data_IF_433772537985
#
_entry.id   IF_433772537985
#
_cell.length_a   1.000
_cell.length_b   1.000
_cell.length_c   1.000
_cell.angle_alpha   90.00
_cell.angle_beta   90.00
_cell.angle_gamma   90.00
#
_symmetry.space_group_name_H-M   'P 1'
#
loop_
_entity.id
_entity.type
_entity.pdbx_description
1 polymer ?
#
# COMPACT_ATOMS: atom_id res chain seq x y z
N UNK A 1 -2.84 -82.97 21.10
CA UNK A 1 -3.14 -81.70 21.42
C UNK A 1 -2.59 -80.88 20.32
N UNK A 2 -3.34 -80.46 19.13
CA UNK A 2 -2.09 -79.71 18.28
C UNK A 2 -2.60 -78.21 18.25
N UNK A 3 -1.41 -77.38 18.91
CA UNK A 3 -1.25 -75.63 19.14
C UNK A 3 -1.23 -75.47 17.74
N UNK A 4 -2.79 -74.30 17.52
CA UNK A 4 -2.10 -73.77 15.45
C UNK A 4 -1.70 -72.25 16.40
N UNK A 5 -0.51 -71.87 15.43
CA UNK A 5 -0.24 -70.65 15.67
C UNK A 5 -0.18 -70.06 14.54
N UNK A 6 -1.10 -68.46 14.85
CA UNK A 6 -1.78 -67.80 13.97
C UNK A 6 -0.36 -66.55 13.84
N UNK A 7 -0.18 -66.32 12.73
CA UNK A 7 0.90 -65.53 12.26
C UNK A 7 0.43 -63.83 11.90
N UNK A 8 0.05 -62.96 12.80
CA UNK A 8 -0.70 -61.74 12.37
C UNK A 8 0.40 -61.47 11.39
N UNK A 9 -0.06 -61.05 10.31
CA UNK A 9 1.34 -59.86 9.18
C UNK A 9 0.81 -58.47 9.11
N UNK A 10 1.18 -57.58 10.00
CA UNK A 10 0.76 -56.75 9.88
C UNK A 10 1.05 -55.31 8.30
N UNK A 11 0.45 -55.33 7.84
CA UNK A 11 1.02 -54.39 6.56
C UNK A 11 0.81 -52.95 6.56
N UNK A 12 2.14 -52.65 7.08
CA UNK A 12 2.33 -51.36 7.47
C UNK A 12 2.16 -49.93 5.59
N UNK A 13 1.00 -49.74 5.35
CA UNK A 13 0.95 -48.71 4.59
C UNK A 13 1.37 -47.28 4.48
N UNK A 14 2.51 -47.50 4.14
CA UNK A 14 3.54 -46.17 3.44
C UNK A 14 2.46 -45.09 2.76
N UNK A 15 2.19 -44.52 3.33
CA UNK A 15 1.40 -42.75 2.77
C UNK A 15 2.59 -41.84 2.17
N UNK A 16 2.71 -41.85 1.06
CA UNK A 16 3.98 -40.99 0.43
C UNK A 16 3.31 -39.73 -0.22
N UNK A 17 3.14 -38.75 1.08
CA UNK A 17 3.01 -37.41 1.02
C UNK A 17 3.93 -36.64 0.08
N UNK A 18 3.01 -36.39 -1.29
CA UNK A 18 3.33 -35.42 -2.26
C UNK A 18 3.46 -34.53 -2.14
N UNK A 19 5.37 -33.75 -1.61
CA UNK A 19 5.14 -32.45 -0.96
C UNK A 19 5.37 -31.81 -2.45
N UNK A 20 4.22 -30.40 -2.70
CA UNK A 20 3.81 -29.85 -3.60
C UNK A 20 4.63 -28.91 -3.82
N UNK A 21 6.11 -28.61 -4.76
CA UNK A 21 6.94 -27.78 -4.11
C UNK A 21 6.47 -26.73 -4.85
N UNK A 22 5.80 -25.52 -3.94
CA UNK A 22 5.51 -24.05 -4.31
C UNK A 22 6.64 -23.38 -5.16
N UNK A 23 6.40 -22.61 -6.32
CA UNK A 23 7.02 -22.31 -7.22
C UNK A 23 7.77 -20.84 -6.49
N UNK A 24 8.87 -21.05 -6.26
CA UNK A 24 9.78 -19.85 -5.98
C UNK A 24 9.49 -18.33 -6.32
N UNK A 25 8.38 -17.77 -5.58
CA UNK A 25 8.22 -16.42 -6.08
C UNK A 25 9.38 -15.64 -6.64
N UNK A 26 10.12 -14.85 -7.55
CA UNK A 26 11.26 -14.25 -8.10
C UNK A 26 11.12 -13.44 -7.04
N UNK A 27 12.38 -12.77 -7.22
CA UNK A 27 12.79 -12.11 -5.39
C UNK A 27 12.77 -10.38 -6.05
N UNK A 28 12.33 -9.33 -4.83
CA UNK A 28 11.76 -8.58 -5.65
C UNK A 28 13.22 -7.57 -6.37
N UNK A 29 12.85 -6.88 -6.98
CA UNK A 29 14.47 -6.43 -7.33
C UNK A 29 13.77 -4.55 -7.53
N UNK A 30 14.24 -3.49 -6.83
CA UNK A 30 13.87 -2.12 -7.33
C UNK A 30 14.67 -1.96 -8.40
N UNK A 31 14.94 -1.16 -9.31
CA UNK A 31 15.81 -0.23 -10.56
C UNK A 31 15.62 0.98 -9.29
N UNK A 32 16.80 1.47 -9.70
CA UNK A 32 17.32 3.01 -8.87
C UNK A 32 15.97 3.77 -9.51
N UNK A 33 15.83 4.63 -7.97
CA UNK A 33 14.73 5.55 -7.90
C UNK A 33 15.64 7.01 -8.52
N UNK A 34 15.16 7.73 -9.52
CA UNK A 34 15.46 8.95 -10.00
C UNK A 34 14.72 10.15 -9.94
N UNK A 35 13.20 10.17 -9.04
CA UNK A 35 12.47 11.07 -8.66
C UNK A 35 13.45 11.80 -8.18
N UNK A 36 12.37 13.04 -8.29
CA UNK A 36 13.02 14.26 -6.86
C UNK A 36 11.96 15.06 -6.55
N UNK A 37 11.95 15.77 -5.32
CA UNK A 37 10.77 16.50 -4.92
C UNK A 37 10.44 17.45 -6.11
N UNK A 38 9.29 17.83 -6.20
CA UNK A 38 9.27 18.72 -7.82
C UNK A 38 7.38 19.00 -6.81
N UNK A 39 6.68 20.57 -7.64
CA UNK A 39 5.95 20.78 -7.16
C UNK A 39 4.89 20.32 -8.73
N UNK A 40 3.92 19.71 -8.36
CA UNK A 40 3.28 18.79 -10.13
C UNK A 40 2.36 19.94 -10.51
N UNK A 41 2.29 19.54 -11.74
CA UNK A 41 1.15 20.77 -12.30
C UNK A 41 -0.23 20.49 -11.84
N UNK A 42 -1.23 20.99 -11.66
CA UNK A 42 -2.41 21.96 -11.50
C UNK A 42 -3.19 21.14 -12.12
N UNK A 43 -4.32 20.52 -11.51
CA UNK A 43 -5.22 19.65 -11.18
C UNK A 43 -6.29 19.96 -10.71
N UNK A 44 -7.46 20.24 -11.66
CA UNK A 44 -9.11 20.96 -11.33
C UNK A 44 -9.56 19.65 -9.97
N UNK A 45 -9.64 20.25 -9.19
CA UNK A 45 -10.36 19.33 -8.20
C UNK A 45 -12.03 18.63 -8.52
N UNK A 46 -12.90 17.97 -8.83
CA UNK A 46 -13.86 17.27 -8.94
C UNK A 46 -14.56 17.62 -7.89
N UNK A 47 -15.98 18.36 -8.51
CA UNK A 47 -17.14 18.61 -7.52
C UNK A 47 -17.88 17.82 -6.97
N UNK A 48 -18.32 16.43 -7.74
CA UNK A 48 -19.18 15.55 -7.74
C UNK A 48 -18.45 14.25 -8.29
N UNK A 49 -19.14 13.27 -7.83
CA UNK A 49 -18.64 11.83 -7.87
C UNK A 49 -18.67 11.48 -9.57
N UNK A 50 -17.65 10.62 -10.34
CA UNK A 50 -17.66 10.27 -11.52
C UNK A 50 -19.14 9.43 -11.69
N UNK A 51 -19.62 9.14 -12.64
CA UNK A 51 -20.25 7.73 -13.44
C UNK A 51 -20.23 7.48 -14.41
N UNK A 52 -19.68 6.58 -14.80
CA UNK A 52 -19.39 5.37 -13.99
C UNK A 52 -18.07 5.75 -13.15
N UNK A 53 -17.64 4.92 -11.99
CA UNK A 53 -16.97 4.95 -11.17
C UNK A 53 -15.54 3.74 -12.17
N UNK A 54 -14.17 4.35 -12.03
CA UNK A 54 -13.15 3.44 -12.12
C UNK A 54 -13.33 3.12 -11.32
N UNK A 55 -12.77 0.87 -11.57
CA UNK A 55 -12.96 -0.07 -11.10
C UNK A 55 -11.25 -0.53 -10.34
N UNK A 56 -10.50 0.57 -11.41
CA UNK A 56 -8.56 0.17 -10.69
C UNK A 56 -7.87 0.84 -10.61
N UNK A 57 -6.86 0.90 -10.10
CA UNK A 57 -5.90 1.87 -10.15
C UNK A 57 -5.14 1.33 -10.28
N UNK A 58 -3.49 1.70 -11.18
CA UNK A 58 -2.29 0.71 -11.43
C UNK A 58 -1.17 1.75 -11.01
N UNK A 59 -0.68 1.60 -10.48
CA UNK A 59 1.15 2.10 -9.93
C UNK A 59 2.03 1.60 -10.64
N UNK A 60 2.64 1.54 -11.26
CA UNK A 60 3.88 0.99 -12.58
C UNK A 60 5.26 1.84 -11.21
N UNK A 61 5.99 1.22 -10.60
CA UNK A 61 6.80 1.94 -9.83
C UNK A 61 8.12 1.04 -10.26
N UNK A 62 9.49 1.72 -9.73
CA UNK A 62 10.30 0.95 -9.78
C UNK A 62 10.46 -0.21 -8.97
N UNK A 63 9.96 -0.82 -8.45
CA UNK A 63 9.63 -2.11 -7.64
C UNK A 63 8.84 -2.95 -8.17
N UNK A 64 8.00 -2.53 -9.10
CA UNK A 64 7.00 -3.35 -10.09
C UNK A 64 5.68 -2.70 -9.94
N UNK A 65 4.64 -3.57 -10.13
CA UNK A 65 3.29 -2.75 -10.38
C UNK A 65 3.09 -3.32 -9.14
N UNK A 66 2.13 -2.09 -8.49
CA UNK A 66 0.75 -2.51 -7.46
C UNK A 66 -0.35 -2.13 -8.44
N UNK A 67 -1.13 -2.96 -8.19
CA UNK A 67 -2.93 -2.82 -8.41
C UNK A 67 -3.66 -2.39 -7.31
N UNK A 68 -4.60 -1.82 -7.77
CA UNK A 68 -5.41 -1.62 -6.40
C UNK A 68 -7.31 -1.76 -6.91
N UNK A 69 -7.88 -2.68 -6.29
CA UNK A 69 -9.39 -3.14 -6.86
C UNK A 69 -9.82 -1.72 -5.86
N UNK A 70 -10.75 -0.74 -6.28
CA UNK A 70 -11.40 0.27 -5.48
C UNK A 70 -13.00 -0.14 -5.21
N UNK A 71 -12.97 0.53 -3.90
CA UNK A 71 -14.23 0.65 -3.09
C UNK A 71 -15.40 1.64 -3.97
N UNK A 72 -16.64 1.18 -4.23
CA UNK A 72 -17.36 1.91 -4.65
C UNK A 72 -18.00 2.65 -3.12
N UNK A 73 -17.67 2.74 -1.98
CA UNK A 73 -18.08 2.97 -0.99
C UNK A 73 -17.70 4.64 -0.66
N UNK A 74 -16.54 5.01 -1.75
CA UNK A 74 -15.64 5.96 -1.52
C UNK A 74 -15.42 6.58 -3.11
N UNK A 75 -16.63 7.35 -3.55
CA UNK A 75 -16.88 7.59 -4.77
C UNK A 75 -16.36 8.72 -5.52
N UNK A 76 -16.03 9.93 -4.02
CA UNK A 76 -15.54 11.52 -3.85
C UNK A 76 -14.18 11.09 -4.00
N UNK A 77 -13.32 10.27 -2.95
CA UNK A 77 -12.09 10.17 -3.15
C UNK A 77 -11.35 9.49 -3.93
N UNK A 78 -12.01 8.18 -5.05
CA UNK A 78 -11.97 7.50 -6.01
C UNK A 78 -11.92 8.80 -6.85
N UNK A 79 -13.10 9.25 -7.59
CA UNK A 79 -13.31 10.37 -8.81
C UNK A 79 -12.03 11.00 -8.48
N UNK A 80 -11.12 11.77 -7.26
CA UNK A 80 -10.54 13.14 -7.06
C UNK A 80 -9.18 12.08 -7.46
N UNK A 81 -8.67 10.83 -6.70
CA UNK A 81 -7.43 10.32 -7.05
C UNK A 81 -7.38 9.81 -8.65
N UNK A 82 -8.95 9.41 -9.34
CA UNK A 82 -8.77 9.48 -10.65
C UNK A 82 -8.10 10.94 -11.21
N UNK A 83 -8.71 12.08 -11.11
CA UNK A 83 -8.26 12.65 -11.60
C UNK A 83 -6.79 13.41 -11.52
N UNK A 84 -6.05 13.22 -10.16
CA UNK A 84 -4.86 13.26 -9.87
C UNK A 84 -3.56 12.16 -10.92
N UNK A 85 -4.18 10.92 -10.84
CA UNK A 85 -3.94 10.26 -12.00
C UNK A 85 -4.00 10.49 -13.18
N UNK A 86 -4.91 10.38 -13.63
CA UNK A 86 -4.76 11.44 -15.45
C UNK A 86 -4.34 12.52 -15.22
N UNK A 87 -4.14 13.61 -14.41
CA UNK A 87 -3.48 14.64 -14.39
C UNK A 87 -1.91 14.11 -14.41
N UNK A 88 -1.32 13.29 -14.13
CA UNK A 88 -0.03 12.95 -13.84
C UNK A 88 0.56 13.34 -12.65
N UNK A 89 -0.14 13.42 -11.70
CA UNK A 89 -0.21 14.03 -10.08
C UNK A 89 1.36 13.47 -9.43
N UNK A 90 0.77 11.76 -9.61
CA UNK A 90 1.83 10.70 -9.22
C UNK A 90 3.12 10.32 -10.17
N UNK A 91 3.31 10.56 -11.31
CA UNK A 91 4.40 10.73 -12.17
C UNK A 91 5.47 10.84 -11.20
N UNK A 92 6.69 10.14 -11.56
CA UNK A 92 8.15 10.71 -10.78
C UNK A 92 7.71 11.01 -9.70
N UNK A 93 6.79 10.85 -8.76
CA UNK A 93 7.21 10.85 -7.11
C UNK A 93 7.41 9.79 -6.73
N UNK A 94 8.24 10.17 -5.44
CA UNK A 94 8.63 9.23 -4.02
C UNK A 94 7.50 9.26 -3.19
N UNK A 95 7.51 7.74 -3.18
CA UNK A 95 6.67 7.79 -1.71
C UNK A 95 7.59 8.40 -0.54
N UNK A 96 6.75 8.86 0.31
CA UNK A 96 7.96 10.43 1.22
C UNK A 96 8.16 9.28 2.50
N UNK A 97 6.88 8.62 3.33
CA UNK A 97 6.66 8.49 4.62
C UNK A 97 6.83 6.40 4.65
N UNK A 98 7.50 6.42 5.37
CA UNK A 98 7.09 4.41 6.00
C UNK A 98 7.28 4.37 7.33
N UNK A 99 5.99 3.57 8.21
CA UNK A 99 5.90 3.36 9.18
C UNK A 99 5.93 2.02 9.63
N UNK A 100 7.32 1.39 10.78
CA UNK A 100 7.75 -0.16 10.82
C UNK A 100 7.51 -0.32 12.23
N UNK A 101 6.71 0.53 13.05
CA UNK A 101 6.67 0.19 14.85
C UNK A 101 5.12 1.03 14.94
N UNK A 102 4.23 -0.41 15.23
CA UNK A 102 2.94 0.07 16.34
C UNK A 102 1.98 0.57 14.99
N UNK A 103 2.01 1.15 13.49
CA UNK A 103 1.83 1.36 12.29
C UNK A 103 2.50 0.96 10.95
N UNK A 104 2.25 0.36 10.37
CA UNK A 104 2.77 -0.64 9.09
C UNK A 104 1.71 -0.04 8.11
N UNK A 105 2.57 1.34 7.45
CA UNK A 105 2.23 1.80 6.52
C UNK A 105 3.39 2.32 5.89
N UNK A 106 3.01 2.42 4.33
CA UNK A 106 3.50 3.59 2.98
C UNK A 106 2.60 4.35 2.71
N UNK A 107 3.72 5.64 2.76
CA UNK A 107 2.54 6.76 2.49
C UNK A 107 3.08 7.33 1.12
N UNK A 108 2.59 7.94 0.00
CA UNK A 108 2.78 8.40 -1.01
C UNK A 108 2.10 9.89 -1.60
N UNK A 109 2.15 10.09 -2.26
CA UNK A 109 0.63 11.14 -3.23
C UNK A 109 1.89 12.56 -2.38
N UNK A 110 2.76 12.97 -2.40
CA UNK A 110 3.08 14.08 -1.80
C UNK A 110 4.40 14.34 -2.75
N UNK A 111 4.43 14.91 -3.84
CA UNK A 111 5.33 15.33 -4.73
C UNK A 111 6.72 16.13 -4.08
N UNK A 112 5.92 16.72 -3.35
CA UNK A 112 6.79 17.70 -2.60
C UNK A 112 8.18 17.17 -1.37
N UNK A 113 7.36 16.15 -1.39
CA UNK A 113 8.26 15.04 0.19
C UNK A 113 8.34 15.89 1.04
N UNK A 114 7.49 16.87 1.40
CA UNK A 114 7.52 17.55 2.78
C UNK A 114 6.67 16.71 3.97
N UNK A 115 5.65 16.09 3.47
CA UNK A 115 4.50 15.25 4.14
C UNK A 115 3.88 16.24 3.98
N UNK A 116 3.39 17.82 3.54
CA UNK A 116 2.04 18.45 3.80
C UNK A 116 2.11 18.87 2.57
N UNK A 117 2.35 17.98 1.64
CA UNK A 117 2.09 18.65 -0.09
C UNK A 117 0.84 18.42 -0.08
N UNK A 118 0.23 19.00 -0.99
CA UNK A 118 -1.38 18.67 -1.52
C UNK A 118 -1.74 19.65 -2.83
N UNK A 119 -2.78 19.00 -3.86
CA UNK A 119 -2.57 19.58 -4.74
C UNK A 119 -2.97 20.90 -5.17
N UNK A 120 -2.03 22.05 -5.75
CA UNK A 120 -2.43 23.42 -5.54
C UNK A 120 -3.91 23.56 -5.89
N UNK A 121 -4.31 24.54 -4.86
CA UNK A 121 -5.72 25.23 -5.00
C UNK A 121 -7.16 24.17 -4.24
N UNK A 122 -6.66 22.43 -4.20
CA UNK A 122 -7.42 22.19 -3.16
C UNK A 122 -8.18 22.20 -2.36
N UNK A 123 -9.01 22.10 -2.38
CA UNK A 123 -9.98 22.06 -0.57
C UNK A 123 -9.34 20.47 0.09
N UNK A 124 -10.02 20.48 1.11
CA UNK A 124 -9.66 19.14 1.96
C UNK A 124 -11.25 18.73 1.49
N UNK A 125 -11.57 17.72 1.35
CA UNK A 125 -12.80 16.76 0.81
C UNK A 125 -13.16 15.81 2.18
N UNK A 126 -14.33 15.42 2.08
CA UNK A 126 -15.03 14.79 3.06
C UNK A 126 -14.29 13.38 3.10
N UNK A 127 -14.58 12.97 4.44
CA UNK A 127 -14.37 11.37 4.91
C UNK A 127 -15.28 10.16 4.17
N UNK A 128 -15.54 9.22 3.78
CA UNK A 128 -16.03 8.01 2.80
C UNK A 128 -15.32 6.64 3.54
N UNK A 129 -16.57 5.98 3.45
CA UNK A 129 -15.79 4.85 3.80
C UNK A 129 -15.12 4.29 5.41
N UNK A 130 -15.25 5.01 6.36
CA UNK A 130 -14.77 4.97 7.60
C UNK A 130 -14.57 3.55 8.03
N UNK A 131 -13.77 2.69 8.74
CA UNK A 131 -13.97 1.25 9.49
C UNK A 131 -14.57 1.56 10.86
N UNK A 132 -14.89 0.67 11.38
CA UNK A 132 -15.27 0.72 12.96
C UNK A 132 -14.18 1.06 13.22
N UNK A 133 -14.52 1.44 14.47
CA UNK A 133 -13.18 1.20 15.42
C UNK A 133 -12.91 -0.33 16.51
N UNK A 134 -12.06 -0.76 15.91
CA UNK A 134 -11.72 -2.16 16.04
C UNK A 134 -10.22 -2.33 16.27
N UNK A 135 -9.95 -3.28 16.83
CA UNK A 135 -8.16 -3.81 16.24
C UNK A 135 -8.12 -4.41 14.71
N UNK A 136 -6.82 -4.26 14.61
CA UNK A 136 -6.66 -3.93 13.07
C UNK A 136 -8.28 -3.90 11.88
N UNK A 137 -8.09 -2.59 12.10
CA UNK A 137 -9.34 -2.16 11.58
C UNK A 137 -8.99 -1.65 9.99
N UNK A 138 -7.36 -1.42 10.08
CA UNK A 138 -6.47 -1.46 8.44
C UNK A 138 -5.77 -2.74 8.49
N UNK A 139 -6.33 -3.79 7.57
CA UNK A 139 -5.49 -5.18 7.90
C UNK A 139 -5.20 -4.55 6.50
N UNK A 140 -3.94 -5.35 6.39
CA UNK A 140 -3.00 -5.87 5.16
C UNK A 140 -3.41 -5.85 3.91
N UNK A 141 -2.75 -5.21 3.26
CA UNK A 141 -3.72 -5.02 1.62
C UNK A 141 -4.56 -3.20 1.83
N UNK A 142 -4.82 -2.99 2.97
CA UNK A 142 -5.89 -1.73 2.75
C UNK A 142 -5.70 -0.97 1.98
N UNK A 143 -5.85 0.75 1.35
CA UNK A 143 -5.41 1.42 0.75
C UNK A 143 -6.18 2.66 1.20
N UNK A 144 -5.93 3.70 2.08
CA UNK A 144 -6.67 4.67 2.36
C UNK A 144 -6.09 6.15 2.35
N UNK A 145 -6.69 7.37 2.78
CA UNK A 145 -6.37 8.57 2.71
C UNK A 145 -5.76 8.48 4.08
N UNK A 146 -4.41 9.67 3.92
CA UNK A 146 -3.79 10.53 4.34
C UNK A 146 -4.74 11.52 4.75
N UNK A 147 -4.74 12.12 6.02
CA UNK A 147 -5.18 13.46 6.21
C UNK A 147 -4.96 14.05 7.35
N UNK A 148 -5.07 15.20 7.78
CA UNK A 148 -4.46 16.42 9.17
C UNK A 148 -5.93 16.69 9.58
N UNK A 149 -7.00 15.47 9.95
CA UNK A 149 -8.10 15.55 10.47
C UNK A 149 -9.37 15.45 9.55
N UNK A 150 -10.83 15.76 10.23
CA UNK A 150 -11.32 15.43 9.13
C UNK A 150 -12.16 16.43 8.04
N UNK A 151 -12.28 15.63 7.14
CA UNK A 151 -12.55 16.26 5.56
C UNK A 151 -11.60 17.09 4.76
N UNK A 152 -10.03 16.49 5.49
CA UNK A 152 -8.91 17.01 5.13
C UNK A 152 -8.30 16.23 4.12
N UNK A 153 -9.29 15.28 3.42
CA UNK A 153 -8.25 14.41 2.62
C UNK A 153 -7.93 15.64 1.12
N UNK A 154 -6.72 15.03 0.66
CA UNK A 154 -5.73 15.47 -0.30
C UNK A 154 -5.40 14.58 -1.53
N UNK A 155 -4.25 14.26 -1.90
CA UNK A 155 -3.71 13.45 -2.69
C UNK A 155 -2.77 12.37 -1.99
N UNK A 156 -2.69 12.76 -0.81
CA UNK A 156 -1.93 11.26 0.25
C UNK A 156 -2.30 10.49 0.68
N UNK A 157 -1.94 9.27 0.29
CA UNK A 157 -2.45 8.08 -0.10
C UNK A 157 -1.47 7.25 1.00
N UNK A 158 -2.14 5.73 1.59
CA UNK A 158 -1.15 4.65 2.66
C UNK A 158 -1.76 3.51 2.19
N UNK A 159 -0.27 2.73 1.90
CA UNK A 159 -0.94 1.39 1.62
C UNK A 159 -0.33 0.36 2.86
N UNK A 160 -1.57 -0.14 3.60
CA UNK A 160 -0.91 -1.13 4.39
C UNK A 160 -0.38 -2.21 4.19
N UNK A 161 0.93 -2.04 4.72
CA UNK A 161 1.57 -3.84 4.45
C UNK A 161 1.55 -4.88 5.53
N UNK A 162 0.87 -4.80 6.92
CA UNK A 162 0.87 -5.17 8.25
C UNK A 162 -1.02 -4.82 8.44
N UNK A 163 -1.27 -6.01 9.66
CA UNK A 163 -2.67 -5.72 10.26
C UNK A 163 -1.79 -4.60 11.10
N UNK A 164 -3.31 -3.60 10.57
CA UNK A 164 -3.03 -1.96 11.08
C UNK A 164 -3.91 -1.35 12.64
N UNK A 165 -3.85 -1.49 13.50
CA UNK A 165 -4.65 -0.31 14.54
C UNK A 165 -4.60 1.15 14.29
N UNK A 166 -5.66 1.71 14.06
CA UNK A 166 -6.18 3.06 13.98
C UNK A 166 -7.41 3.96 14.16
N UNK A 167 -7.12 5.67 14.68
CA UNK A 167 -8.40 5.69 15.25
C UNK A 167 -9.31 5.53 13.43
N UNK A 168 -10.62 5.59 13.36
CA UNK A 168 -11.30 5.01 12.40
C UNK A 168 -11.61 6.14 11.57
N UNK A 169 -10.42 7.08 11.22
CA UNK A 169 -10.54 8.76 10.49
C UNK A 169 -10.37 8.46 9.11
N UNK A 170 -9.86 7.75 8.38
CA UNK A 170 -8.83 7.20 7.13
C UNK A 170 -9.91 7.08 6.35
N UNK A 171 -10.89 7.59 5.16
CA UNK A 171 -10.79 6.81 3.92
C UNK A 171 -10.84 6.06 3.43
N UNK A 172 -11.35 4.32 3.81
CA UNK A 172 -10.54 3.30 2.72
C UNK A 172 -11.39 3.34 1.61
N UNK A 173 -10.52 3.48 0.45
CA UNK A 173 -11.14 3.84 -0.71
C UNK A 173 -10.29 2.51 -1.91
N UNK A 174 -9.61 1.27 -0.97
CA UNK A 174 -9.69 -0.05 -1.80
C UNK A 174 -8.64 -0.88 -1.44
N UNK A 175 -8.08 -2.10 -2.18
CA UNK A 175 -7.63 -3.18 -1.91
C UNK A 175 -6.45 -3.47 -2.65
N UNK A 176 -5.17 -3.58 -2.31
CA UNK A 176 -4.18 -3.86 -3.22
C UNK A 176 -4.62 -5.10 -3.69
N UNK A 177 -4.68 -6.01 -4.84
CA UNK A 177 -4.89 -6.85 -5.53
C UNK A 177 -3.80 -7.37 -5.84
N UNK A 178 -2.73 -6.97 -6.29
CA UNK A 178 -1.31 -7.27 -6.75
C UNK A 178 -0.18 -6.18 -6.38
N UNK A 179 0.91 -6.60 -5.83
CA UNK A 179 2.36 -6.02 -5.20
C UNK A 179 2.00 -5.62 -3.95
N UNK A 180 1.64 -6.02 -3.18
CA UNK A 180 1.11 -6.20 -1.16
C UNK A 180 2.58 -6.36 -1.15
N UNK A 181 3.48 -7.48 -1.46
CA UNK A 181 4.81 -8.34 -1.55
C UNK A 181 5.88 -6.95 -2.01
N UNK A 182 5.48 -6.08 -2.88
CA UNK A 182 6.24 -5.06 -3.17
C UNK A 182 6.48 -4.04 -2.01
N UNK A 183 5.48 -3.76 -1.04
CA UNK A 183 5.25 -3.32 -0.28
C UNK A 183 5.97 -3.86 1.04
N UNK A 184 5.74 -4.73 1.27
CA UNK A 184 6.32 -5.87 2.37
C UNK A 184 8.06 -5.61 2.14
N UNK A 185 8.25 -6.04 1.27
CA UNK A 185 10.09 -5.72 0.51
C UNK A 185 10.52 -4.55 0.87
N UNK A 186 10.22 -3.99 0.71
CA UNK A 186 10.10 -2.24 1.08
C UNK A 186 10.48 -1.80 2.49
N UNK A 187 9.29 -2.43 3.14
CA UNK A 187 9.18 -2.31 4.75
C UNK A 187 10.64 -3.29 5.45
N UNK A 188 10.63 -4.52 4.77
CA UNK A 188 11.69 -5.10 5.52
C UNK A 188 13.01 -4.33 5.16
N UNK A 189 12.72 -3.49 4.21
CA UNK A 189 14.59 -2.35 4.14
C UNK A 189 14.50 -1.56 4.88
N UNK A 190 13.60 -1.19 5.97
CA UNK A 190 13.31 -0.22 6.99
C UNK A 190 12.67 1.22 6.08
N UNK A 191 12.89 1.86 7.62
CA UNK A 191 12.68 3.31 7.45
C UNK A 191 14.31 4.24 8.13
N UNK A 192 14.25 5.17 7.43
CA UNK A 192 15.71 6.27 7.56
C UNK A 192 14.94 7.84 7.74
N UNK A 193 15.96 7.78 9.21
CA UNK A 193 15.27 9.59 9.31
C UNK A 193 17.23 10.09 9.38
N UNK A 194 16.98 10.85 9.80
CA UNK A 194 18.59 12.20 10.19
C UNK A 194 18.41 12.01 11.71
N UNK A 195 19.69 11.62 12.71
CA UNK A 195 19.51 12.01 13.62
C UNK A 195 20.12 13.73 14.08
N UNK A 196 20.46 14.09 15.37
CA UNK A 196 21.16 15.22 15.60
C UNK A 196 22.29 15.27 14.75
N UNK A 197 22.77 14.78 14.29
CA UNK A 197 24.08 14.92 13.35
C UNK A 197 23.59 15.04 12.25
N UNK A 198 22.57 15.11 11.48
CA UNK A 198 22.32 14.73 9.93
C UNK A 198 22.49 13.73 9.33
N UNK A 199 23.15 12.72 10.22
CA UNK A 199 23.13 11.20 9.92
C UNK A 199 21.85 10.48 9.57
N UNK A 200 22.48 9.51 8.73
CA UNK A 200 20.64 9.11 8.56
C UNK A 200 21.16 7.69 9.51
N UNK A 201 20.25 7.40 9.85
CA UNK A 201 20.12 6.09 10.98
C UNK A 201 18.30 5.51 10.92
N UNK A 202 18.40 4.02 10.97
CA UNK A 202 17.29 3.77 11.22
C UNK A 202 16.33 3.70 11.87
N UNK A 203 14.78 3.98 11.54
CA UNK A 203 13.65 4.23 12.44
C UNK A 203 12.77 3.86 12.51
N UNK A 204 11.60 3.68 13.59
CA UNK A 204 10.14 3.26 13.52
C UNK A 204 9.27 3.79 12.06
N UNK A 205 10.07 5.44 12.10
CA UNK A 205 9.44 6.16 11.03
C UNK A 205 9.95 6.83 10.39
N UNK A 206 9.78 7.37 9.22
CA UNK A 206 10.63 7.87 8.16
C UNK A 206 10.45 8.29 6.66
N UNK A 207 11.55 8.24 5.72
CA UNK A 207 11.89 8.05 4.95
C UNK A 207 12.06 6.15 4.72
N UNK A 208 11.86 5.64 3.47
CA UNK A 208 11.91 4.42 2.75
C UNK A 208 13.64 4.22 2.70
N UNK A 209 14.26 3.46 3.29
CA UNK A 209 15.72 3.24 2.79
C UNK A 209 15.82 2.65 1.54
N UNK A 210 15.05 1.71 1.21
CA UNK A 210 15.03 1.35 -0.42
C UNK A 210 13.71 2.26 -1.15
N UNK A 211 14.04 3.60 -1.59
CA UNK A 211 13.08 4.26 -2.06
C UNK A 211 12.51 3.94 -3.22
N UNK A 212 10.95 3.87 -2.85
CA UNK A 212 9.75 3.83 -4.02
C UNK A 212 9.43 5.03 -5.06
N UNK A 213 10.03 5.03 -6.28
CA UNK A 213 8.93 6.03 -7.26
C UNK A 213 8.01 5.51 -8.02
N UNK A 214 6.85 6.14 -7.90
CA UNK A 214 5.77 5.89 -8.89
C UNK A 214 6.30 6.39 -10.35
N UNK A 215 6.67 5.58 -11.20
CA UNK A 215 7.13 6.19 -12.24
C UNK A 215 5.79 6.78 -13.29
N UNK A 216 4.94 5.67 -13.28
CA UNK A 216 3.50 6.22 -13.96
C UNK A 216 2.14 5.62 -12.79
N UNK A 217 1.29 6.48 -12.94
CA UNK A 217 -0.49 5.79 -12.28
C UNK A 217 -0.84 6.25 -13.47
N UNK A 218 -2.31 5.04 -13.24
CA UNK A 218 -3.27 4.19 -14.79
C UNK A 218 -4.86 3.96 -13.94
N UNK A 219 -5.79 4.67 -14.20
CA UNK A 219 -7.05 4.23 -14.14
C UNK A 219 -7.61 3.31 -15.37
N UNK A 220 -8.40 2.56 -14.66
CA UNK A 220 -8.74 1.21 -15.33
C UNK A 220 -10.76 1.03 -14.79
#
# INVERSE_FOLDING_TARGET
MKKLSILFVSALAITTVAVVAQPAQAAIKCAQATAKAHTPGKVAQPSKAANPLPKKFTFDTNCGVIEVSLNAKAPITITSLAALIKGKYYDNSLCHRLTTQGLYVLQCGDPTLTGAGNPTGWKGYKDENLPKNATNNYPAGTVAMANSGPGTNGSQVFFVYADTTLGPNYTIWGKITKGLDIVQYVAKQGAITKDANGQLVYAGDGFTAQPVQIKTAKVS
#
